data_IF_299763574582
#
_entry.id   IF_299763574582
#
_cell.length_a   1.000
_cell.length_b   1.000
_cell.length_c   1.000
_cell.angle_alpha   90.00
_cell.angle_beta   90.00
_cell.angle_gamma   90.00
#
_symmetry.space_group_name_H-M   'P 1'
#
loop_
_entity.id
_entity.type
_entity.pdbx_description
1 polymer ?
#
# COMPACT_ATOMS: atom_id res chain seq x y z
N UNK A 1 14.20 8.00 16.83
CA UNK A 1 12.88 9.47 16.16
C UNK A 1 12.72 8.67 14.54
N UNK A 2 11.37 8.26 14.36
CA UNK A 2 10.83 7.75 12.80
C UNK A 2 11.39 9.22 12.14
N UNK A 3 11.92 9.13 11.13
CA UNK A 3 11.63 9.97 9.87
C UNK A 3 10.47 10.13 9.27
N UNK A 4 9.90 11.13 9.36
CA UNK A 4 8.36 11.27 8.57
C UNK A 4 8.80 11.66 7.16
N UNK A 5 8.85 10.87 6.52
CA UNK A 5 9.44 10.99 4.78
C UNK A 5 8.45 12.32 4.43
N UNK A 6 8.56 12.92 3.43
CA UNK A 6 8.10 14.03 2.48
C UNK A 6 6.87 13.23 2.29
N UNK A 7 5.50 14.20 2.50
CA UNK A 7 4.16 13.78 2.28
C UNK A 7 4.10 14.33 0.52
N UNK A 8 5.17 14.82 -0.03
CA UNK A 8 4.43 15.47 -0.71
C UNK A 8 4.30 14.22 -2.22
N UNK A 9 5.41 13.37 -2.07
CA UNK A 9 5.38 12.51 -3.26
C UNK A 9 3.97 11.75 -2.80
N UNK A 10 3.99 11.50 -1.41
CA UNK A 10 2.52 10.33 -0.61
C UNK A 10 1.26 11.07 -1.41
N UNK A 11 0.95 12.14 -1.74
CA UNK A 11 -0.06 13.52 -2.46
C UNK A 11 -0.09 12.75 -4.06
N UNK A 12 1.02 13.01 -4.30
CA UNK A 12 0.89 12.86 -6.14
C UNK A 12 0.52 11.57 -6.96
N UNK A 13 1.22 10.15 -5.52
CA UNK A 13 0.91 9.18 -5.88
C UNK A 13 -0.44 8.60 -5.29
N UNK A 14 -1.04 8.60 -4.32
CA UNK A 14 -2.32 9.01 -4.51
C UNK A 14 -3.54 9.95 -5.99
N UNK A 15 -3.16 11.03 -5.61
CA UNK A 15 -4.05 11.50 -6.83
C UNK A 15 -3.83 10.79 -8.21
N UNK A 16 -2.51 9.86 -8.56
CA UNK A 16 -2.00 8.97 -9.41
C UNK A 16 -3.19 7.78 -9.75
N UNK A 17 -2.76 7.05 -8.32
CA UNK A 17 -3.80 5.72 -8.00
C UNK A 17 -5.65 6.30 -8.23
N UNK A 18 -6.25 7.18 -7.59
CA UNK A 18 -7.50 7.62 -7.39
C UNK A 18 -7.72 7.91 -9.28
N UNK A 19 -7.09 8.88 -10.33
CA UNK A 19 -7.39 8.92 -11.37
C UNK A 19 -7.70 7.32 -12.20
N UNK A 20 -6.63 6.91 -11.70
CA UNK A 20 -6.19 4.91 -12.44
C UNK A 20 -7.81 4.08 -12.14
N UNK A 21 -8.11 4.49 -10.34
CA UNK A 21 -9.21 3.96 -10.14
C UNK A 21 -10.53 4.36 -10.69
N UNK A 22 -10.86 5.61 -10.87
CA UNK A 22 -11.87 6.48 -11.59
C UNK A 22 -12.30 5.75 -12.70
N UNK A 23 -10.87 5.86 -13.62
CA UNK A 23 -10.53 4.91 -14.95
C UNK A 23 -11.30 3.73 -14.81
N UNK A 24 -10.85 2.91 -14.27
CA UNK A 24 -11.65 1.09 -14.13
C UNK A 24 -12.92 1.10 -13.57
N UNK A 25 -12.85 1.94 -12.77
CA UNK A 25 -14.48 2.11 -12.39
C UNK A 25 -15.41 2.48 -13.56
N UNK A 26 -15.11 3.21 -14.33
CA UNK A 26 -16.03 3.99 -15.44
C UNK A 26 -15.83 3.30 -17.18
N UNK A 27 -14.45 2.00 -17.05
CA UNK A 27 -14.73 0.97 -17.65
C UNK A 27 -14.92 -0.52 -17.35
N UNK A 28 -15.87 -0.20 -16.03
CA UNK A 28 -16.15 -1.65 -15.82
C UNK A 28 -15.49 -2.20 -14.73
N UNK A 29 -14.47 -2.29 -15.27
CA UNK A 29 -13.14 -3.59 -14.06
C UNK A 29 -14.12 -3.42 -12.87
N UNK A 30 -14.22 -2.27 -12.15
CA UNK A 30 -14.61 -2.53 -10.68
C UNK A 30 -15.82 -1.72 -10.60
N UNK A 31 -16.56 -2.52 -9.41
CA UNK A 31 -17.87 -1.68 -8.84
C UNK A 31 -17.77 -0.58 -7.60
N UNK A 32 -18.79 -0.21 -7.78
CA UNK A 32 -19.08 1.33 -6.92
C UNK A 32 -18.24 1.18 -5.44
N UNK A 33 -18.51 -0.58 -4.70
CA UNK A 33 -17.98 -0.43 -3.59
C UNK A 33 -16.43 -0.72 -3.55
N UNK A 34 -16.13 -1.16 -4.57
CA UNK A 34 -14.73 -1.58 -4.87
C UNK A 34 -13.81 -0.15 -4.89
N UNK A 35 -14.49 0.58 -5.52
CA UNK A 35 -13.63 2.31 -5.75
C UNK A 35 -13.61 2.73 -4.41
N UNK A 36 -15.11 2.66 -3.91
CA UNK A 36 -14.61 3.14 -2.46
C UNK A 36 -13.90 2.55 -1.35
N UNK A 37 -13.77 1.29 -1.57
CA UNK A 37 -12.99 0.19 -1.18
C UNK A 37 -11.61 0.75 -0.97
N UNK A 38 -11.08 1.22 -2.51
CA UNK A 38 -9.53 1.18 -2.84
C UNK A 38 -9.41 2.73 -2.69
N UNK A 39 -10.00 3.81 -3.00
CA UNK A 39 -10.03 5.10 -3.25
C UNK A 39 -9.36 5.34 -1.16
N UNK A 40 -8.21 5.85 -1.14
CA UNK A 40 -7.54 6.00 -0.30
C UNK A 40 -8.08 7.52 0.28
N UNK A 41 -8.25 7.62 2.11
CA UNK A 41 -8.76 8.97 2.54
C UNK A 41 -7.37 9.02 3.52
N UNK A 42 -6.63 10.48 3.30
CA UNK A 42 -5.45 10.21 4.26
C UNK A 42 -4.27 9.42 3.72
N UNK A 43 -3.74 9.16 2.94
CA UNK A 43 -2.75 7.92 3.26
C UNK A 43 -1.59 8.71 3.58
N UNK A 44 -1.16 7.46 4.30
CA UNK A 44 0.35 7.85 5.07
C UNK A 44 1.57 7.15 4.05
N UNK A 45 2.82 7.61 4.21
CA UNK A 45 3.64 7.17 3.48
C UNK A 45 4.07 5.89 4.07
N UNK A 46 4.76 5.29 3.35
CA UNK A 46 5.51 3.83 4.15
C UNK A 46 6.19 4.09 5.22
N UNK A 47 6.14 2.93 5.87
CA UNK A 47 7.00 3.10 7.63
C UNK A 47 8.35 1.85 7.44
N UNK A 48 9.16 2.74 7.25
CA UNK A 48 10.11 1.68 7.67
C UNK A 48 10.43 1.72 8.79
N UNK A 49 10.96 0.55 9.57
CA UNK A 49 11.07 0.15 10.95
C UNK A 49 12.00 -0.81 11.47
N UNK A 50 12.49 -1.25 12.41
CA UNK A 50 13.51 -2.38 12.70
C UNK A 50 13.41 -3.06 13.68
N UNK A 51 13.42 -4.46 13.54
CA UNK A 51 12.84 -5.47 14.95
C UNK A 51 14.13 -6.01 15.02
N UNK A 52 15.05 -5.86 16.38
CA UNK A 52 15.89 -6.17 17.06
C UNK A 52 16.15 -7.75 17.01
N UNK A 53 17.07 -8.08 16.29
CA UNK A 53 17.87 -9.51 16.16
C UNK A 53 18.43 -10.07 17.52
N UNK A 54 18.11 -10.52 18.21
CA UNK A 54 18.96 -10.53 19.61
C UNK A 54 20.17 -12.00 19.37
N UNK A 55 19.81 -12.63 18.40
CA UNK A 55 20.28 -13.88 17.62
C UNK A 55 21.75 -14.00 16.85
N UNK A 56 22.04 -12.66 16.73
CA UNK A 56 22.63 -12.38 15.62
C UNK A 56 23.94 -11.22 15.84
N UNK A 57 24.99 -11.75 16.39
CA UNK A 57 26.18 -10.55 16.20
C UNK A 57 26.48 -10.18 15.31
N UNK A 58 26.69 -8.41 15.30
CA UNK A 58 27.07 -7.33 13.95
C UNK A 58 26.06 -7.22 13.40
N UNK A 59 24.73 -8.02 13.42
CA UNK A 59 23.38 -7.39 12.43
C UNK A 59 22.16 -7.26 13.72
N UNK A 60 22.31 -6.39 14.21
CA UNK A 60 21.36 -6.15 15.45
C UNK A 60 19.74 -5.91 14.87
N UNK A 61 19.69 -5.96 13.36
CA UNK A 61 18.02 -5.33 13.09
C UNK A 61 17.67 -5.95 11.87
N UNK A 62 16.44 -6.10 11.71
CA UNK A 62 15.82 -6.36 10.71
C UNK A 62 14.80 -5.19 10.31
N UNK A 63 15.25 -4.97 9.01
CA UNK A 63 14.11 -4.20 8.58
C UNK A 63 12.96 -4.34 8.00
N UNK A 64 11.62 -3.74 8.40
CA UNK A 64 10.73 -3.79 7.53
C UNK A 64 10.16 -2.74 7.31
N UNK A 65 9.65 -2.78 5.87
CA UNK A 65 8.88 -2.12 5.36
C UNK A 65 7.41 -2.04 5.57
N UNK A 66 6.75 -0.83 6.48
CA UNK A 66 5.03 -1.65 6.70
C UNK A 66 4.51 -0.49 5.77
N UNK A 67 3.19 -0.85 4.93
CA UNK A 67 2.61 -0.51 3.61
C UNK A 67 1.10 -0.09 4.67
N UNK A 68 0.87 -0.31 5.94
CA UNK A 68 -0.32 -0.47 6.48
C UNK A 68 -0.86 1.69 6.29
N UNK A 69 -1.27 1.33 5.91
CA UNK A 69 -2.10 2.85 5.89
C UNK A 69 -1.20 3.86 4.73
N UNK A 70 -0.50 2.87 3.60
CA UNK A 70 -0.86 3.66 2.18
C UNK A 70 -1.59 3.74 1.37
N UNK A 71 -1.70 4.64 0.62
CA UNK A 71 -2.58 4.69 -0.60
C UNK A 71 -3.02 3.08 -1.49
N UNK A 72 -2.19 2.85 -1.54
CA UNK A 72 -2.06 1.34 -2.41
C UNK A 72 -2.33 0.22 -1.80
N UNK A 73 -2.47 0.51 -0.20
CA UNK A 73 -2.74 -0.97 0.75
C UNK A 73 -4.01 -1.83 0.60
N UNK A 74 -5.30 -0.74 0.08
CA UNK A 74 -6.54 -1.49 -0.25
C UNK A 74 -6.82 -2.05 -0.99
N UNK A 75 -6.00 -1.42 -2.10
CA UNK A 75 -6.21 -1.54 -3.59
C UNK A 75 -5.12 -3.10 -3.87
N UNK A 76 -4.41 -3.41 -2.51
CA UNK A 76 -3.52 -4.07 -3.32
C UNK A 76 -4.21 -5.62 -2.85
N UNK A 77 -4.62 -5.37 -1.11
CA UNK A 77 -5.33 -6.43 -1.10
C UNK A 77 -6.79 -6.59 -1.82
N UNK A 78 -7.66 -6.12 -1.92
CA UNK A 78 -8.20 -6.49 -3.07
C UNK A 78 -8.06 -6.96 -4.68
N UNK A 79 -6.70 -6.93 -5.05
CA UNK A 79 -6.07 -7.69 -5.92
C UNK A 79 -5.34 -8.74 -5.76
N UNK A 80 -4.85 -9.09 -4.88
CA UNK A 80 -4.63 -10.04 -3.87
C UNK A 80 -5.47 -11.00 -4.16
N UNK A 81 -6.77 -10.63 -3.58
CA UNK A 81 -8.24 -11.55 -3.56
C UNK A 81 -8.65 -12.14 -5.08
N UNK A 82 -8.86 -10.94 -5.62
CA UNK A 82 -9.47 -11.26 -7.07
C UNK A 82 -8.61 -12.01 -8.26
N UNK A 83 -7.27 -11.98 -8.11
CA UNK A 83 -5.91 -12.59 -8.93
C UNK A 83 -5.53 -13.97 -7.76
N UNK A 84 -6.01 -13.87 -6.94
CA UNK A 84 -5.79 -14.82 -6.17
C UNK A 84 -5.64 -16.71 -6.79
N UNK A 85 -6.34 -16.27 -7.90
CA UNK A 85 -7.35 -17.99 -8.59
C UNK A 85 -5.70 -18.19 -9.31
N UNK A 86 -5.11 -17.13 -9.88
CA UNK A 86 -3.68 -17.21 -10.99
C UNK A 86 -2.65 -17.39 -10.47
N UNK A 87 -2.59 -17.60 -8.68
CA UNK A 87 -1.41 -17.75 -8.04
C UNK A 87 -1.42 -19.37 -8.29
N UNK A 88 -0.43 -19.85 -9.07
CA UNK A 88 0.18 -21.17 -8.65
C UNK A 88 0.98 -21.75 -7.56
N UNK A 89 0.31 -22.63 -7.34
CA UNK A 89 0.94 -23.46 -5.75
C UNK A 89 2.15 -23.64 -6.07
#
# INVERSE_FOLDING_TARGET
MLRIVDTGETIKQEAKSIRKLKQLKDDGFINEKEYNYCRATEPQPGRVHGLPKIHKTDIPLRPIVSASGTFNYKLAKLLANKLGHLRKS
#
